data_IF_981289278338
#
_entry.id   IF_981289278338
#
_cell.length_a   1.000
_cell.length_b   1.000
_cell.length_c   1.000
_cell.angle_alpha   90.00
_cell.angle_beta   90.00
_cell.angle_gamma   90.00
#
_symmetry.space_group_name_H-M   'P 1'
#
loop_
_entity.id
_entity.type
_entity.pdbx_description
1 polymer ?
#
# COMPACT_ATOMS: atom_id res chain seq x y z
N UNK A 1 13.87 -1.35 13.80
CA UNK A 1 13.11 -0.12 13.78
C UNK A 1 13.23 1.24 14.26
N UNK A 2 13.55 1.01 15.56
CA UNK A 2 13.67 1.77 16.68
C UNK A 2 14.78 3.39 15.75
N UNK A 3 15.85 3.37 15.50
CA UNK A 3 17.32 3.83 15.21
C UNK A 3 16.09 5.08 14.26
N UNK A 4 15.24 5.14 13.53
CA UNK A 4 14.23 5.58 12.61
C UNK A 4 13.52 6.71 13.56
N UNK A 5 12.95 6.53 14.44
CA UNK A 5 12.24 6.87 15.07
C UNK A 5 13.14 7.62 16.11
N UNK A 6 13.69 7.52 16.86
CA UNK A 6 15.17 7.90 17.74
C UNK A 6 15.92 9.01 16.53
N UNK A 7 15.95 8.76 15.61
CA UNK A 7 16.44 10.23 14.79
C UNK A 7 15.19 11.09 14.49
N UNK A 8 14.13 10.92 14.24
CA UNK A 8 12.89 11.31 13.80
C UNK A 8 12.72 12.69 15.21
N UNK A 9 12.60 11.88 16.54
CA UNK A 9 12.92 12.40 17.98
C UNK A 9 14.05 13.83 17.81
N UNK A 10 14.91 13.44 18.30
CA UNK A 10 16.10 13.68 17.80
C UNK A 10 15.93 15.67 16.54
N UNK A 11 15.33 15.48 15.84
CA UNK A 11 15.04 16.58 15.44
C UNK A 11 14.21 17.78 15.52
N UNK A 12 13.30 17.56 16.73
CA UNK A 12 12.67 18.13 17.10
C UNK A 12 12.80 19.66 18.56
N UNK A 13 12.43 20.25 18.30
CA UNK A 13 12.79 21.28 19.59
C UNK A 13 12.01 21.08 20.97
N UNK A 14 12.98 21.71 21.75
CA UNK A 14 11.92 21.29 22.97
C UNK A 14 10.27 21.82 23.24
N UNK A 15 9.57 22.60 22.63
CA UNK A 15 8.21 23.25 22.01
C UNK A 15 7.78 22.17 21.44
N UNK A 16 8.68 21.47 20.11
CA UNK A 16 7.53 20.63 19.31
C UNK A 16 7.62 19.37 20.71
N UNK A 17 8.75 18.46 20.99
CA UNK A 17 8.91 17.56 21.76
C UNK A 17 7.47 17.48 22.70
N UNK A 18 7.60 18.92 23.69
CA UNK A 18 6.37 18.93 24.83
C UNK A 18 5.21 18.52 24.04
N UNK A 19 5.11 19.23 22.78
CA UNK A 19 3.48 19.05 22.28
C UNK A 19 3.38 17.89 21.70
N UNK A 20 4.10 17.16 21.04
CA UNK A 20 4.38 15.78 20.83
C UNK A 20 3.97 14.64 21.76
N UNK A 21 4.53 14.83 23.24
CA UNK A 21 4.60 14.28 24.39
C UNK A 21 3.12 14.43 24.91
N UNK A 22 2.20 15.79 24.84
CA UNK A 22 0.53 16.41 25.02
C UNK A 22 0.19 15.48 24.40
N UNK A 23 0.71 15.45 23.11
CA UNK A 23 -0.67 14.27 21.56
C UNK A 23 -0.35 12.89 22.69
N UNK A 24 0.32 12.62 22.27
CA UNK A 24 1.05 11.10 23.06
C UNK A 24 -0.15 10.76 24.26
N UNK A 25 0.37 11.46 25.44
CA UNK A 25 -0.43 11.14 26.44
C UNK A 25 -2.09 11.60 26.27
N UNK A 26 -2.29 12.41 25.24
CA UNK A 26 -3.89 12.20 25.12
C UNK A 26 -4.37 11.22 24.26
N UNK A 27 -3.68 10.11 24.43
CA UNK A 27 -4.21 8.95 22.98
C UNK A 27 -3.38 9.02 21.53
N UNK A 28 -2.36 10.22 20.99
CA UNK A 28 -1.73 10.40 20.00
C UNK A 28 -2.95 11.03 18.62
N UNK A 29 -4.01 11.45 19.43
CA UNK A 29 -4.97 11.78 17.92
C UNK A 29 -4.53 12.98 17.12
N UNK A 30 -3.90 13.46 17.50
CA UNK A 30 -3.53 13.94 16.21
C UNK A 30 -2.24 13.33 15.30
N UNK A 31 -1.41 12.24 15.90
CA UNK A 31 -0.36 11.89 14.93
C UNK A 31 -0.99 10.94 14.40
N UNK A 32 -2.10 10.18 15.03
CA UNK A 32 -2.86 8.89 13.96
C UNK A 32 -3.67 9.71 12.71
N UNK A 33 -4.01 10.88 13.29
CA UNK A 33 -4.76 11.69 11.67
C UNK A 33 -3.99 11.97 11.37
N UNK A 34 -2.45 12.43 10.94
CA UNK A 34 -1.44 12.54 9.97
C UNK A 34 -1.14 11.53 9.52
N UNK A 35 -0.91 10.25 10.02
CA UNK A 35 -0.91 9.47 10.03
C UNK A 35 -1.57 8.40 8.93
N UNK A 36 -2.89 8.49 8.78
CA UNK A 36 -4.19 8.47 8.19
C UNK A 36 -4.24 9.23 7.13
N UNK A 37 -4.13 10.37 6.80
CA UNK A 37 -3.67 11.17 6.04
C UNK A 37 -2.36 11.12 5.26
N UNK A 38 -1.41 10.50 5.56
CA UNK A 38 -0.38 10.46 4.87
C UNK A 38 -0.30 8.90 4.07
N UNK A 39 -1.05 7.69 5.14
CA UNK A 39 -1.52 6.67 4.42
C UNK A 39 -2.53 6.89 3.07
N UNK A 40 -3.36 7.61 3.55
CA UNK A 40 -4.71 7.93 2.36
C UNK A 40 -3.57 9.17 0.79
N UNK A 41 -3.11 9.61 1.13
CA UNK A 41 -2.16 10.05 0.36
C UNK A 41 -1.43 9.59 -0.15
N UNK A 42 -0.79 8.44 -0.01
CA UNK A 42 0.42 7.54 -0.83
C UNK A 42 -0.47 6.61 -1.33
N UNK A 43 -1.58 5.71 -0.94
CA UNK A 43 -2.32 5.65 -1.24
C UNK A 43 -3.10 5.68 -2.66
N UNK A 44 -3.55 6.85 -2.44
CA UNK A 44 -4.14 8.12 -3.93
C UNK A 44 -2.93 7.74 -5.11
N UNK A 45 -1.53 8.07 -4.50
CA UNK A 45 0.12 8.50 -5.28
C UNK A 45 0.41 7.22 -5.99
N UNK A 46 -0.11 6.25 -5.30
CA UNK A 46 0.10 4.41 -5.69
C UNK A 46 -1.28 4.45 -6.91
N UNK A 47 -1.14 4.85 -7.98
CA UNK A 47 -1.49 3.87 -9.02
C UNK A 47 -1.51 4.63 -10.71
N UNK A 48 -0.32 5.30 -10.86
CA UNK A 48 -0.25 5.89 -11.69
C UNK A 48 0.20 5.32 -13.44
N UNK A 49 -0.05 3.87 -13.11
CA UNK A 49 0.39 2.95 -14.15
C UNK A 49 -0.76 2.11 -13.98
N UNK A 50 -0.77 0.92 -15.06
CA UNK A 50 -2.17 0.07 -15.28
C UNK A 50 -1.09 -1.15 -14.93
N UNK A 51 -2.13 -2.02 -13.88
CA UNK A 51 -1.50 -3.07 -13.47
C UNK A 51 -1.34 -4.57 -14.68
N UNK A 52 -1.66 -3.84 -15.92
CA UNK A 52 -1.54 -4.91 -16.95
C UNK A 52 -0.86 -4.34 -18.01
N UNK A 53 -0.68 -3.46 -18.81
CA UNK A 53 0.21 -2.56 -19.57
C UNK A 53 0.94 -1.82 -19.12
N UNK A 54 1.28 -1.46 -17.72
CA UNK A 54 2.10 -0.39 -17.34
C UNK A 54 2.08 0.71 -17.66
N UNK A 55 1.32 1.31 -18.58
CA UNK A 55 0.95 2.68 -19.24
C UNK A 55 0.74 3.33 -18.21
N UNK A 56 0.95 4.52 -18.36
CA UNK A 56 0.07 6.13 -17.41
C UNK A 56 -1.15 6.17 -17.61
N UNK A 57 -1.92 6.18 -16.13
CA UNK A 57 -2.94 6.34 -15.95
C UNK A 57 -3.31 7.67 -15.99
N UNK A 58 -4.42 8.36 -16.96
CA UNK A 58 -4.99 9.48 -16.99
C UNK A 58 -6.44 9.37 -16.04
N UNK A 59 -5.91 9.86 -14.98
CA UNK A 59 -7.16 9.88 -14.04
C UNK A 59 -8.46 10.82 -14.35
N UNK A 60 -8.12 11.50 -15.40
CA UNK A 60 -9.30 12.19 -15.75
C UNK A 60 -10.07 12.04 -17.36
N UNK A 61 -9.47 10.17 -17.29
CA UNK A 61 -10.50 9.69 -18.81
C UNK A 61 -11.60 8.88 -17.87
N UNK A 62 -13.03 8.56 -18.79
CA UNK A 62 -13.55 8.11 -18.28
C UNK A 62 -13.75 7.10 -17.90
N UNK A 63 -12.88 5.73 -18.20
CA UNK A 63 -12.49 4.44 -19.19
C UNK A 63 -11.39 3.87 -17.97
N UNK A 64 -11.66 4.63 -17.23
CA UNK A 64 -10.15 3.85 -15.76
C UNK A 64 -10.80 3.13 -14.91
N UNK A 65 -10.37 1.66 -14.63
CA UNK A 65 -11.00 0.79 -13.64
C UNK A 65 -9.92 0.07 -12.83
N UNK A 66 -10.74 0.36 -11.18
CA UNK A 66 -9.76 -0.35 -10.28
C UNK A 66 -10.45 -1.27 -9.82
N UNK A 67 -9.92 -2.74 -8.92
CA UNK A 67 -9.86 -3.18 -8.29
C UNK A 67 -9.04 -3.50 -7.04
N UNK A 68 -9.90 -3.77 -5.90
CA UNK A 68 -9.66 -3.69 -4.83
C UNK A 68 -9.93 -5.27 -4.11
N UNK A 69 -9.19 -5.94 -3.68
CA UNK A 69 -8.85 -7.55 -3.11
C UNK A 69 -7.98 -7.87 -2.09
N UNK A 70 -8.01 -8.83 -1.25
CA UNK A 70 -7.86 -8.77 -0.15
C UNK A 70 -8.29 -9.09 1.30
N UNK A 71 -7.86 -9.37 2.88
CA UNK A 71 -8.25 -9.10 3.81
C UNK A 71 -8.52 -7.64 4.21
N UNK A 72 -9.02 -7.57 5.28
CA UNK A 72 -9.13 -6.08 5.47
C UNK A 72 -7.87 -5.08 5.52
N UNK A 73 -7.02 -5.63 6.32
CA UNK A 73 -5.71 -5.26 7.05
C UNK A 73 -4.64 -5.57 5.88
N UNK A 74 -5.07 -6.00 4.37
CA UNK A 74 -4.12 -6.15 3.66
C UNK A 74 -4.97 -5.84 1.53
N UNK A 75 -5.95 -5.09 1.95
CA UNK A 75 -6.06 -4.59 0.57
C UNK A 75 -4.79 -4.74 -0.25
N UNK A 76 -4.97 -5.23 -1.33
CA UNK A 76 -4.43 -5.04 -2.80
C UNK A 76 -5.61 -4.18 -3.61
N UNK A 77 -4.68 -3.30 -4.81
CA UNK A 77 -5.24 -2.17 -4.77
C UNK A 77 -4.65 -2.65 -6.64
N UNK A 78 -5.42 -2.59 -7.64
CA UNK A 78 -4.62 -2.66 -9.10
C UNK A 78 -5.59 -1.96 -10.14
N UNK A 79 -4.93 -0.96 -10.62
CA UNK A 79 -5.81 -0.08 -11.79
C UNK A 79 -5.58 -0.60 -12.77
N UNK A 80 -6.57 -0.16 -14.28
CA UNK A 80 -6.38 -0.61 -15.50
C UNK A 80 -7.05 0.82 -16.05
N UNK A 81 -6.15 0.60 -17.62
CA UNK A 81 -6.40 2.09 -18.22
C UNK A 81 -7.55 1.78 -19.35
N UNK A 82 -8.64 0.47 -19.37
CA UNK A 82 -9.41 0.05 -20.16
C UNK A 82 -10.07 -1.15 -19.76
N UNK A 83 -11.03 -1.90 -20.18
CA UNK A 83 -12.03 -2.77 -19.54
C UNK A 83 -11.06 -4.29 -20.27
N UNK A 84 -10.35 -4.16 -21.40
CA UNK A 84 -9.50 -5.07 -21.93
C UNK A 84 -8.48 -5.60 -20.80
N UNK A 85 -7.61 -4.25 -19.97
CA UNK A 85 -6.63 -4.63 -19.60
C UNK A 85 -7.26 -5.54 -18.27
N UNK A 86 -8.25 -4.62 -17.99
CA UNK A 86 -9.01 -5.95 -16.55
C UNK A 86 -9.47 -6.73 -16.89
N UNK A 87 -9.91 -7.34 -18.23
CA UNK A 87 -10.86 -8.52 -18.16
C UNK A 87 -9.33 -9.22 -18.34
N UNK A 88 -8.07 -9.33 -19.06
CA UNK A 88 -6.73 -10.15 -19.09
C UNK A 88 -6.81 -10.40 -17.61
N UNK A 89 -6.85 -9.42 -17.00
CA UNK A 89 -6.04 -9.27 -15.26
C UNK A 89 -6.75 -10.44 -14.57
N UNK A 90 -8.21 -10.45 -15.21
CA UNK A 90 -9.30 -11.30 -14.30
C UNK A 90 -9.09 -12.75 -15.06
N UNK A 91 -9.05 -12.81 -16.01
CA UNK A 91 -8.05 -14.18 -16.66
C UNK A 91 -7.34 -14.62 -16.80
N UNK A 92 -5.99 -14.23 -15.85
CA UNK A 92 -4.66 -14.61 -15.28
C UNK A 92 -4.88 -14.82 -14.20
N UNK A 93 -5.41 -13.92 -13.23
CA UNK A 93 -6.23 -14.58 -11.95
C UNK A 93 -6.99 -15.74 -12.00
N UNK A 94 -7.95 -16.07 -12.58
CA UNK A 94 -8.18 -17.23 -12.68
C UNK A 94 -7.52 -18.67 -12.93
N UNK A 95 -6.49 -18.30 -13.90
CA UNK A 95 -5.48 -19.21 -14.21
C UNK A 95 -4.58 -19.91 -13.33
N UNK A 96 -4.07 -18.80 -12.44
CA UNK A 96 -3.43 -18.68 -11.50
C UNK A 96 -4.12 -19.00 -10.32
N UNK A 97 -5.74 -19.61 -10.34
CA UNK A 97 -6.27 -20.28 -9.00
C UNK A 97 -6.24 -21.51 -9.24
N UNK A 98 -6.33 -22.06 -10.66
CA UNK A 98 -6.70 -23.44 -11.55
C UNK A 98 -5.67 -24.01 -11.18
N UNK A 99 -4.48 -23.48 -11.34
CA UNK A 99 -3.32 -24.36 -11.07
C UNK A 99 -3.34 -25.07 -9.67
N UNK A 100 -3.06 -26.36 -8.65
CA UNK A 100 -2.43 -26.01 -7.64
C UNK A 100 -0.94 -25.86 -7.51
N UNK A 101 -1.11 -24.99 -6.70
CA UNK A 101 0.60 -24.56 -6.27
C UNK A 101 1.91 -26.14 -5.80
N UNK A 102 2.24 -26.50 -7.06
CA UNK A 102 3.70 -27.03 -6.89
C UNK A 102 4.27 -26.25 -5.82
N UNK A 103 4.12 -26.78 -4.37
CA UNK A 103 4.94 -26.38 -2.94
C UNK A 103 6.50 -27.13 -3.26
N UNK A 104 7.18 -26.22 -4.07
CA UNK A 104 8.64 -26.39 -3.86
C UNK A 104 9.42 -25.97 -2.70
N UNK A 105 9.56 -26.92 -1.59
CA UNK A 105 9.95 -26.74 -0.41
C UNK A 105 11.43 -27.19 -0.76
N UNK A 106 12.04 -26.52 -0.79
CA UNK A 106 13.70 -26.09 -1.03
C UNK A 106 14.29 -26.28 0.57
N UNK A 107 14.06 -27.54 0.80
CA UNK A 107 15.32 -28.15 1.95
C UNK A 107 16.91 -27.38 1.95
N UNK A 108 17.13 -26.63 2.37
CA UNK A 108 18.58 -26.37 2.47
C UNK A 108 19.14 -26.95 3.79
N UNK A 109 19.20 -28.13 3.54
CA UNK A 109 19.89 -28.79 5.22
C UNK A 109 21.20 -27.70 4.78
N UNK A 110 21.77 -27.58 6.59
CA UNK A 110 23.22 -26.72 6.58
C UNK A 110 23.72 -27.53 7.82
N UNK A 111 24.53 -28.43 7.43
CA UNK A 111 25.69 -28.83 8.28
C UNK A 111 26.74 -27.86 9.07
#
# INVERSE_FOLDING_TARGET
MSRRFEDMIDVLDYNELMRFKTDIDSGAITVKKLLEEKIKKKLKEHEKTCATCSNDMDFYKTNNYTLIFGPDDFKKKASFCGLDCLGYFIIKLKDMKAKPKEDNVSNTDYF
#
